data_IF_559007946422
#
_entry.id   IF_559007946422
#
_cell.length_a   1.000
_cell.length_b   1.000
_cell.length_c   1.000
_cell.angle_alpha   90.00
_cell.angle_beta   90.00
_cell.angle_gamma   90.00
#
_symmetry.space_group_name_H-M   'P 1'
#
loop_
_entity.id
_entity.type
_entity.pdbx_description
1 polymer ?
#
# COMPACT_ATOMS: atom_id res chain seq x y z
N UNK A 1 -72.28 -5.70 25.91
CA UNK A 1 -71.99 -7.27 25.69
C UNK A 1 -70.24 -7.30 25.98
N UNK A 2 -70.49 -8.38 26.76
CA UNK A 2 -68.82 -8.30 27.40
C UNK A 2 -68.61 -9.80 26.85
N UNK A 3 -67.05 -9.40 26.58
CA UNK A 3 -65.95 -10.17 25.62
C UNK A 3 -65.02 -10.68 26.76
N UNK A 4 -65.37 -12.41 27.14
CA UNK A 4 -64.16 -13.23 28.07
C UNK A 4 -62.82 -13.13 27.20
N UNK A 5 -61.83 -13.10 28.38
CA UNK A 5 -60.56 -13.59 27.78
C UNK A 5 -60.97 -14.91 28.38
N UNK A 6 -60.33 -15.62 27.27
CA UNK A 6 -59.54 -16.69 27.17
C UNK A 6 -58.45 -17.03 27.65
N UNK A 7 -57.48 -16.99 28.61
CA UNK A 7 -55.91 -17.49 28.68
C UNK A 7 -56.08 -19.08 28.59
N UNK A 8 -54.75 -19.45 27.64
CA UNK A 8 -54.63 -20.77 27.55
C UNK A 8 -53.17 -21.20 28.59
N UNK A 9 -53.65 -21.89 29.77
CA UNK A 9 -52.47 -22.78 30.83
C UNK A 9 -51.53 -23.07 29.74
N UNK A 10 -50.50 -22.86 30.34
CA UNK A 10 -49.01 -23.38 29.78
C UNK A 10 -48.60 -24.27 30.89
N UNK A 11 -48.46 -25.61 30.59
CA UNK A 11 -47.81 -26.50 31.27
C UNK A 11 -46.41 -26.45 31.37
N UNK A 12 -45.96 -26.23 32.92
CA UNK A 12 -44.46 -25.94 33.05
C UNK A 12 -43.83 -27.66 33.39
N UNK A 13 -43.18 -28.27 31.94
CA UNK A 13 -41.90 -29.21 32.19
C UNK A 13 -40.97 -28.86 32.79
N UNK A 14 -40.43 -29.12 33.59
CA UNK A 14 -39.12 -28.79 34.19
C UNK A 14 -38.74 -29.90 34.20
N UNK A 15 -37.67 -29.78 33.17
CA UNK A 15 -36.53 -30.58 32.85
C UNK A 15 -35.36 -30.42 34.00
N UNK A 16 -35.12 -30.74 34.93
CA UNK A 16 -33.46 -30.25 35.62
C UNK A 16 -32.93 -31.62 34.73
N UNK A 17 -32.11 -30.76 33.88
CA UNK A 17 -30.61 -30.87 33.22
C UNK A 17 -29.23 -30.53 34.14
N UNK A 18 -29.05 -31.26 35.67
CA UNK A 18 -28.17 -30.77 36.07
C UNK A 18 -26.64 -31.11 34.88
N UNK A 19 -26.49 -29.85 34.25
CA UNK A 19 -25.26 -29.07 33.74
C UNK A 19 -24.46 -29.08 34.90
N UNK A 20 -23.37 -29.93 35.66
CA UNK A 20 -22.27 -29.83 35.80
C UNK A 20 -21.08 -28.45 35.18
N UNK A 21 -21.88 -27.55 35.95
CA UNK A 21 -20.62 -25.97 35.43
C UNK A 21 -19.27 -26.30 36.62
N UNK A 22 -18.44 -26.89 35.77
CA UNK A 22 -17.22 -26.69 36.19
C UNK A 22 -16.84 -25.44 35.93
N UNK A 23 -16.66 -24.88 37.14
CA UNK A 23 -16.69 -23.45 37.25
C UNK A 23 -15.11 -23.17 37.33
N UNK A 24 -14.40 -23.55 36.33
CA UNK A 24 -13.22 -23.08 36.22
C UNK A 24 -12.68 -21.36 36.69
N UNK A 25 -12.60 -20.98 37.31
CA UNK A 25 -12.53 -19.65 37.11
C UNK A 25 -10.81 -19.68 36.93
N UNK A 26 -10.42 -19.80 36.11
CA UNK A 26 -9.12 -19.96 35.12
C UNK A 26 -8.16 -19.67 34.27
N UNK A 27 -7.78 -18.30 34.06
CA UNK A 27 -7.39 -17.89 32.86
C UNK A 27 -6.59 -18.49 31.73
N UNK A 28 -6.16 -19.92 32.57
CA UNK A 28 -5.07 -21.27 31.69
C UNK A 28 -5.89 -21.45 30.15
N UNK A 29 -5.42 -21.79 29.55
CA UNK A 29 -5.67 -22.25 28.24
C UNK A 29 -5.98 -23.49 28.39
N UNK A 30 -7.17 -23.98 27.86
CA UNK A 30 -7.41 -25.51 27.73
C UNK A 30 -6.44 -26.27 27.38
N UNK A 31 -6.09 -27.72 27.41
CA UNK A 31 -5.58 -28.60 27.07
C UNK A 31 -5.85 -29.10 25.76
N UNK A 32 -5.36 -29.21 25.04
CA UNK A 32 -5.04 -29.41 22.92
C UNK A 32 -5.65 -28.44 22.55
N UNK A 33 -5.61 -27.00 23.38
CA UNK A 33 -5.46 -25.35 22.63
C UNK A 33 -3.86 -24.62 23.04
N UNK A 34 -3.73 -23.68 21.94
CA UNK A 34 -2.78 -22.96 21.76
C UNK A 34 -3.06 -21.49 21.85
N UNK A 35 -4.40 -21.21 22.28
CA UNK A 35 -4.81 -20.21 22.93
C UNK A 35 -6.33 -19.58 23.44
N UNK A 36 -6.72 -18.77 24.29
CA UNK A 36 -7.88 -18.37 24.53
C UNK A 36 -8.22 -17.05 24.44
N UNK A 37 -8.90 -16.71 23.40
CA UNK A 37 -9.32 -14.53 23.25
C UNK A 37 -11.08 -14.82 24.42
N UNK A 38 -11.01 -13.94 25.29
CA UNK A 38 -11.94 -14.28 25.84
C UNK A 38 -12.61 -15.72 26.68
N UNK A 39 -13.72 -15.89 26.06
CA UNK A 39 -14.63 -17.12 26.07
C UNK A 39 -13.90 -18.20 25.20
N UNK A 40 -13.55 -17.32 23.71
CA UNK A 40 -13.24 -18.67 22.60
C UNK A 40 -11.86 -19.30 22.59
N UNK A 41 -11.48 -20.70 22.06
CA UNK A 41 -10.73 -21.34 22.48
C UNK A 41 -10.33 -21.41 20.63
N UNK A 42 -8.85 -21.36 20.81
CA UNK A 42 -8.05 -21.89 19.52
C UNK A 42 -7.71 -22.40 19.61
N UNK A 43 -7.77 -23.93 18.91
CA UNK A 43 -7.67 -25.33 19.15
C UNK A 43 -6.35 -25.72 18.67
N UNK A 44 -5.61 -26.88 18.68
CA UNK A 44 -4.23 -26.82 18.51
C UNK A 44 -4.32 -27.67 16.88
N UNK A 45 -5.59 -28.04 16.61
CA UNK A 45 -6.18 -28.81 15.27
C UNK A 45 -6.46 -27.31 14.19
N UNK A 46 -6.70 -26.32 15.17
CA UNK A 46 -6.78 -25.10 14.11
C UNK A 46 -5.51 -24.74 13.86
N UNK A 47 -4.75 -24.34 15.05
CA UNK A 47 -3.35 -23.99 14.50
C UNK A 47 -2.37 -24.77 13.58
N UNK A 48 -2.44 -26.13 13.62
CA UNK A 48 -2.11 -27.45 12.65
C UNK A 48 -2.26 -27.06 11.25
N UNK A 49 -3.90 -26.69 10.94
CA UNK A 49 -4.26 -26.58 9.50
C UNK A 49 -3.68 -25.07 9.46
N UNK A 50 -3.71 -24.36 10.26
CA UNK A 50 -3.22 -22.98 9.49
C UNK A 50 -1.33 -22.57 9.60
N UNK A 51 -0.90 -23.09 10.29
CA UNK A 51 0.52 -23.01 9.86
C UNK A 51 1.07 -24.11 8.99
N UNK A 52 0.56 -25.40 8.59
CA UNK A 52 0.44 -26.21 7.38
C UNK A 52 0.35 -25.45 6.23
N UNK A 53 -0.75 -24.54 6.22
CA UNK A 53 -1.10 -23.53 5.00
C UNK A 53 -0.31 -22.79 4.92
N UNK A 54 0.61 -21.88 5.64
CA UNK A 54 1.52 -21.04 5.92
C UNK A 54 3.10 -21.27 5.08
N UNK A 55 3.03 -22.77 5.91
CA UNK A 55 4.30 -23.55 5.19
C UNK A 55 4.15 -23.87 3.70
N UNK A 56 3.04 -24.50 3.40
CA UNK A 56 2.87 -24.40 1.71
C UNK A 56 2.76 -23.33 1.15
N UNK A 57 2.42 -22.40 1.49
CA UNK A 57 2.74 -21.12 0.59
C UNK A 57 4.06 -20.68 0.50
N UNK A 58 4.92 -20.67 1.62
CA UNK A 58 6.15 -20.15 1.63
C UNK A 58 7.16 -21.60 0.57
N UNK A 59 6.56 -22.11 1.04
CA UNK A 59 7.26 -23.04 -0.15
C UNK A 59 7.32 -23.14 -1.64
N UNK A 60 6.01 -22.57 -1.83
CA UNK A 60 5.88 -22.03 -3.51
C UNK A 60 6.59 -20.48 -3.61
N UNK A 61 6.60 -19.69 -2.34
CA UNK A 61 7.47 -18.99 -3.19
C UNK A 61 9.26 -18.99 -2.75
N UNK A 62 9.64 -20.12 -3.25
CA UNK A 62 11.40 -20.30 -3.21
C UNK A 62 11.59 -20.66 -1.83
N UNK A 63 10.83 -20.88 -0.79
CA UNK A 63 11.34 -21.09 0.80
C UNK A 63 11.60 -22.28 1.00
N UNK A 64 11.81 -22.96 2.09
CA UNK A 64 11.81 -24.14 2.50
C UNK A 64 11.18 -25.67 1.95
N UNK A 65 12.59 -26.37 1.85
CA UNK A 65 11.71 -27.76 0.89
C UNK A 65 10.72 -28.33 1.89
N UNK A 66 10.36 -28.30 2.84
CA UNK A 66 9.97 -29.22 3.60
C UNK A 66 9.59 -28.21 4.83
N UNK A 67 7.86 -28.53 5.79
CA UNK A 67 7.54 -28.03 6.51
C UNK A 67 8.62 -28.24 7.60
N UNK A 68 8.70 -27.75 8.57
CA UNK A 68 9.72 -27.61 9.76
C UNK A 68 9.03 -28.34 11.09
N UNK A 69 9.13 -28.74 11.48
CA UNK A 69 8.70 -30.01 12.61
C UNK A 69 9.94 -30.27 13.64
N UNK A 70 9.82 -29.70 14.77
CA UNK A 70 10.29 -29.73 16.10
C UNK A 70 10.23 -31.42 16.62
N UNK A 71 11.00 -32.15 17.13
CA UNK A 71 12.28 -30.92 17.84
C UNK A 71 13.48 -31.61 17.14
N UNK A 72 13.35 -32.33 16.26
CA UNK A 72 14.68 -32.18 15.39
C UNK A 72 14.47 -31.35 13.91
N UNK A 73 13.42 -30.89 13.88
CA UNK A 73 13.73 -30.73 11.82
C UNK A 73 14.35 -31.76 10.83
N UNK A 74 14.13 -32.86 11.14
CA UNK A 74 15.06 -33.82 10.32
C UNK A 74 14.67 -33.67 8.85
N UNK A 75 13.31 -33.25 8.24
CA UNK A 75 12.79 -33.38 7.04
C UNK A 75 13.36 -31.98 6.29
N UNK A 76 13.35 -30.70 7.53
CA UNK A 76 13.66 -29.61 6.91
C UNK A 76 15.31 -30.01 6.64
N UNK A 77 16.31 -29.90 7.30
CA UNK A 77 17.64 -30.33 7.39
C UNK A 77 18.05 -30.91 6.21
N UNK A 78 17.15 -31.87 5.92
CA UNK A 78 17.44 -33.40 4.67
C UNK A 78 16.97 -32.11 3.61
N UNK A 79 16.16 -31.49 3.42
CA UNK A 79 15.61 -30.68 2.02
C UNK A 79 16.56 -29.39 1.87
N UNK A 80 17.05 -28.87 3.07
CA UNK A 80 17.71 -27.83 3.06
C UNK A 80 19.46 -27.79 2.15
N UNK A 81 19.62 -29.72 2.83
CA UNK A 81 20.86 -30.18 2.41
C UNK A 81 21.06 -30.50 1.06
N UNK A 82 19.81 -30.73 0.29
CA UNK A 82 19.25 -31.09 -1.25
C UNK A 82 19.68 -30.16 -2.10
N UNK A 83 19.42 -28.30 -1.38
CA UNK A 83 19.41 -27.36 -2.00
C UNK A 83 20.73 -26.66 -2.90
N UNK A 84 21.17 -26.24 -4.55
CA UNK A 84 22.22 -26.14 -4.85
C UNK A 84 22.84 -24.94 -3.75
N UNK A 85 24.00 -25.56 -3.52
CA UNK A 85 25.07 -24.00 -3.15
C UNK A 85 25.28 -23.39 -4.09
N UNK A 86 26.06 -21.77 -3.71
CA UNK A 86 26.21 -20.77 -4.15
C UNK A 86 27.76 -21.57 -4.58
N UNK A 87 28.53 -21.33 -5.37
CA UNK A 87 29.35 -21.82 -5.96
C UNK A 87 30.52 -21.10 -5.57
N UNK A 88 30.95 -22.12 -4.42
CA UNK A 88 32.94 -21.52 -3.71
C UNK A 88 32.27 -21.51 -1.95
N UNK A 89 30.89 -21.35 -1.55
CA UNK A 89 30.82 -21.61 -0.19
C UNK A 89 30.83 -23.20 0.33
N UNK A 90 31.78 -22.86 1.63
CA UNK A 90 31.33 -24.54 2.96
C UNK A 90 30.50 -25.16 3.11
N UNK A 91 29.38 -25.91 2.87
CA UNK A 91 28.49 -27.17 2.99
C UNK A 91 28.23 -26.32 4.82
N UNK A 92 26.89 -25.94 5.00
CA UNK A 92 26.69 -25.61 6.41
C UNK A 92 26.08 -26.87 7.08
N UNK A 93 27.01 -26.79 8.31
CA UNK A 93 26.80 -27.94 9.42
C UNK A 93 25.15 -28.07 9.74
N UNK A 94 24.82 -29.30 10.43
CA UNK A 94 23.74 -29.57 10.86
C UNK A 94 23.32 -29.30 11.37
N UNK A 95 24.16 -28.63 12.45
CA UNK A 95 23.65 -27.40 13.67
C UNK A 95 22.90 -25.91 13.09
N UNK A 96 23.64 -25.57 11.66
CA UNK A 96 23.49 -24.25 11.24
C UNK A 96 22.01 -24.40 10.66
N UNK A 97 22.07 -25.48 9.95
CA UNK A 97 21.01 -26.17 9.37
C UNK A 97 19.73 -25.94 10.02
N UNK A 98 19.60 -26.88 11.01
CA UNK A 98 18.73 -27.53 11.97
C UNK A 98 18.20 -25.98 12.75
N UNK A 99 19.45 -25.00 13.35
CA UNK A 99 18.73 -23.60 13.65
C UNK A 99 18.18 -22.79 12.72
N UNK A 100 18.77 -23.02 11.44
CA UNK A 100 17.55 -22.66 10.01
C UNK A 100 16.14 -22.61 9.87
N UNK A 101 16.15 -24.37 9.97
CA UNK A 101 14.80 -24.61 10.34
C UNK A 101 13.83 -24.45 11.68
N UNK A 102 14.72 -24.07 12.33
CA UNK A 102 14.21 -24.09 13.76
C UNK A 102 13.64 -22.21 13.40
N UNK A 103 14.51 -21.28 13.09
CA UNK A 103 13.56 -19.98 12.68
C UNK A 103 12.82 -19.87 11.83
N UNK A 104 12.55 -20.56 10.86
CA UNK A 104 11.54 -21.09 9.72
C UNK A 104 10.36 -21.06 10.85
N UNK A 105 10.55 -22.38 11.82
CA UNK A 105 8.93 -22.95 12.02
C UNK A 105 8.29 -21.70 13.22
N UNK A 106 9.59 -21.10 14.04
CA UNK A 106 9.23 -19.72 14.99
C UNK A 106 8.61 -18.67 14.31
N UNK A 107 9.00 -18.54 12.89
CA UNK A 107 8.33 -17.77 11.83
C UNK A 107 6.56 -18.08 11.57
N UNK A 108 6.70 -19.31 11.36
CA UNK A 108 5.61 -19.36 10.48
C UNK A 108 4.95 -19.69 11.83
N UNK A 109 5.02 -20.16 13.40
CA UNK A 109 3.91 -20.66 14.10
C UNK A 109 3.69 -18.81 14.64
N UNK A 110 4.76 -17.86 14.47
CA UNK A 110 4.07 -16.67 14.52
C UNK A 110 3.19 -16.13 13.86
N UNK A 111 3.49 -16.05 12.53
CA UNK A 111 2.24 -15.95 11.59
C UNK A 111 0.99 -16.63 11.51
N UNK A 112 0.83 -17.91 12.31
CA UNK A 112 -0.32 -18.99 11.95
C UNK A 112 -1.16 -18.38 13.38
N UNK A 113 -0.30 -17.89 14.80
CA UNK A 113 -0.72 -17.40 15.71
C UNK A 113 -1.49 -16.34 15.54
N UNK A 114 -0.74 -15.29 15.11
CA UNK A 114 -1.53 -13.93 15.27
C UNK A 114 -2.49 -14.08 14.10
N UNK A 115 -2.67 -14.42 12.48
CA UNK A 115 -3.61 -14.47 12.28
C UNK A 115 -4.64 -15.21 13.36
N UNK A 116 -5.03 -16.35 13.91
CA UNK A 116 -6.16 -16.85 14.13
C UNK A 116 -6.58 -16.31 15.58
N UNK A 117 -5.57 -15.61 16.56
CA UNK A 117 -5.47 -14.90 17.32
C UNK A 117 -6.32 -13.34 17.16
N UNK A 118 -5.95 -12.39 15.68
CA UNK A 118 -6.39 -11.54 15.14
C UNK A 118 -7.67 -11.92 14.57
N UNK A 119 -8.22 -12.86 14.01
CA UNK A 119 -9.18 -13.52 13.18
C UNK A 119 -10.26 -13.16 14.24
N UNK A 120 -9.87 -13.90 15.49
CA UNK A 120 -10.73 -13.96 16.63
C UNK A 120 -11.37 -12.70 17.50
N UNK A 121 -10.36 -12.05 17.46
CA UNK A 121 -10.56 -10.31 17.95
C UNK A 121 -11.53 -9.57 17.21
N UNK A 122 -11.30 -9.32 15.49
CA UNK A 122 -12.33 -9.24 14.63
C UNK A 122 -13.58 -9.75 15.06
N UNK A 123 -13.91 -11.25 15.09
CA UNK A 123 -14.65 -11.86 15.22
C UNK A 123 -15.84 -11.00 16.86
N UNK A 124 -14.81 -11.44 17.61
CA UNK A 124 -15.97 -10.36 19.00
C UNK A 124 -16.02 -9.18 18.85
N UNK A 125 -15.21 -8.62 18.15
CA UNK A 125 -14.98 -6.92 18.01
C UNK A 125 -16.60 -6.73 17.04
N UNK A 126 -16.36 -7.41 15.77
CA UNK A 126 -17.76 -6.95 14.90
C UNK A 126 -19.03 -7.43 15.78
N UNK A 127 -19.08 -8.79 16.50
CA UNK A 127 -20.46 -9.34 17.42
C UNK A 127 -20.37 -8.18 18.46
N UNK A 128 -19.95 -7.60 19.13
CA UNK A 128 -19.67 -6.37 19.89
C UNK A 128 -20.25 -5.11 19.55
N UNK A 129 -20.08 -4.85 18.38
CA UNK A 129 -20.74 -3.48 17.72
C UNK A 129 -21.82 -3.57 17.13
N UNK A 130 -22.36 -5.14 16.76
CA UNK A 130 -23.62 -5.17 16.14
C UNK A 130 -23.04 -5.17 14.41
N UNK A 131 -22.32 -5.78 14.44
CA UNK A 131 -21.67 -5.68 12.65
C UNK A 131 -21.71 -7.38 12.22
N UNK A 132 -21.96 -7.60 11.26
CA UNK A 132 -22.23 -9.07 10.68
C UNK A 132 -22.13 -9.23 8.81
N UNK A 133 -21.91 -10.70 9.18
CA UNK A 133 -21.89 -10.37 7.67
C UNK A 133 -22.23 -11.81 7.35
N UNK A 134 -23.50 -12.14 6.37
CA UNK A 134 -24.50 -13.13 6.21
C UNK A 134 -23.42 -14.39 5.50
N UNK A 135 -23.80 -15.71 5.57
CA UNK A 135 -23.12 -16.69 5.09
C UNK A 135 -23.43 -16.69 3.20
N UNK A 136 -24.60 -15.90 3.48
CA UNK A 136 -25.28 -15.94 1.62
C UNK A 136 -24.26 -14.72 1.01
N UNK A 137 -23.74 -13.40 1.71
CA UNK A 137 -22.95 -12.59 1.22
C UNK A 137 -21.61 -13.18 1.26
N UNK A 138 -20.71 -14.13 1.96
CA UNK A 138 -19.72 -14.24 2.52
C UNK A 138 -19.45 -14.95 1.13
N UNK A 139 -20.59 -16.36 0.95
CA UNK A 139 -20.66 -17.10 -0.20
C UNK A 139 -20.47 -16.48 -1.67
N UNK A 140 -21.29 -15.51 -1.66
CA UNK A 140 -21.41 -14.83 -3.02
C UNK A 140 -19.95 -14.04 -2.81
N UNK A 141 -19.52 -13.00 -2.07
CA UNK A 141 -18.32 -12.77 -2.59
C UNK A 141 -17.03 -14.13 -2.57
N UNK A 142 -16.95 -15.20 -2.55
CA UNK A 142 -16.42 -15.98 -2.58
C UNK A 142 -16.58 -16.45 -3.52
N UNK A 143 -17.12 -16.74 -4.58
CA UNK A 143 -17.84 -17.34 -5.88
C UNK A 143 -17.32 -16.24 -6.66
N UNK A 144 -17.56 -14.75 -6.72
CA UNK A 144 -16.95 -14.11 -7.51
C UNK A 144 -15.38 -13.80 -7.22
N UNK A 145 -14.82 -13.91 -6.18
CA UNK A 145 -13.69 -14.16 -6.29
C UNK A 145 -12.76 -15.15 -6.79
N UNK A 146 -13.24 -16.39 -6.86
CA UNK A 146 -12.94 -17.53 -7.25
C UNK A 146 -12.89 -17.32 -8.90
N UNK A 147 -14.42 -17.39 -9.31
CA UNK A 147 -14.37 -17.03 -10.68
C UNK A 147 -13.43 -15.91 -11.24
N UNK A 148 -13.05 -15.18 -10.79
CA UNK A 148 -12.01 -13.90 -10.93
C UNK A 148 -10.71 -14.41 -11.33
N UNK A 149 -10.00 -15.08 -9.85
CA UNK A 149 -9.21 -15.47 -10.33
C UNK A 149 -8.80 -17.14 -10.72
N UNK A 150 -9.48 -18.13 -10.94
CA UNK A 150 -9.60 -18.88 -11.58
C UNK A 150 -11.22 -19.21 -12.78
N UNK A 151 -10.73 -19.04 -13.39
CA UNK A 151 -11.61 -19.14 -14.58
C UNK A 151 -11.79 -20.67 -15.22
N UNK A 152 -10.95 -21.61 -14.72
CA UNK A 152 -11.11 -23.27 -14.67
C UNK A 152 -11.02 -23.07 -13.45
N UNK A 153 -12.28 -24.85 -13.18
CA UNK A 153 -12.37 -25.60 -11.88
C UNK A 153 -10.86 -26.26 -11.78
N UNK A 154 -10.75 -26.60 -12.71
CA UNK A 154 -9.33 -27.26 -12.48
C UNK A 154 -7.96 -26.65 -11.65
N UNK A 155 -7.96 -25.37 -12.13
CA UNK A 155 -6.94 -24.37 -11.37
C UNK A 155 -7.11 -23.90 -10.31
N UNK A 156 -8.54 -24.02 -9.69
CA UNK A 156 -8.85 -24.15 -8.33
C UNK A 156 -8.50 -24.94 -7.68
N UNK A 157 -9.16 -26.48 -8.13
CA UNK A 157 -8.79 -27.35 -7.73
C UNK A 157 -7.41 -27.69 -7.15
N UNK A 158 -6.04 -27.41 -8.39
CA UNK A 158 -4.95 -27.12 -8.05
C UNK A 158 -4.21 -26.56 -7.08
N UNK A 159 -5.19 -24.80 -7.16
CA UNK A 159 -4.53 -24.23 -5.66
C UNK A 159 -5.19 -24.75 -4.62
N UNK A 160 -6.63 -25.60 -4.29
CA UNK A 160 -6.71 -25.53 -2.96
C UNK A 160 -5.34 -26.93 -2.61
N UNK A 161 -4.94 -28.27 -3.62
CA UNK A 161 -3.84 -28.66 -3.10
C UNK A 161 -2.54 -28.46 -2.86
N UNK A 162 -2.18 -27.33 -3.42
CA UNK A 162 -0.91 -26.17 -3.37
C UNK A 162 -0.92 -25.70 -2.37
N UNK A 163 -1.47 -25.05 -2.10
CA UNK A 163 -2.01 -24.10 -1.00
C UNK A 163 -2.62 -24.86 0.59
N UNK A 164 -2.87 -26.67 0.60
CA UNK A 164 -3.04 -27.13 1.30
C UNK A 164 -4.32 -26.09 2.43
N UNK A 165 -5.28 -25.45 1.71
CA UNK A 165 -6.52 -24.68 2.24
C UNK A 165 -7.37 -25.56 1.80
N UNK A 166 -9.07 -25.30 2.76
CA UNK A 166 -10.28 -25.89 2.34
C UNK A 166 -10.93 -24.92 2.09
N UNK A 167 -12.12 -25.17 0.84
CA UNK A 167 -13.27 -24.01 0.66
C UNK A 167 -13.58 -23.58 1.90
N UNK A 168 -13.64 -24.16 3.42
CA UNK A 168 -14.11 -23.41 4.49
C UNK A 168 -13.23 -22.57 5.21
N UNK A 169 -11.63 -22.51 4.44
CA UNK A 169 -10.46 -21.76 5.22
C UNK A 169 -10.64 -20.40 3.97
N UNK A 170 -10.82 -20.59 2.70
CA UNK A 170 -11.10 -19.43 1.93
C UNK A 170 -12.36 -18.85 2.45
N UNK A 171 -13.52 -19.63 2.71
CA UNK A 171 -14.87 -18.96 3.02
C UNK A 171 -14.88 -18.10 4.36
N UNK A 172 -13.94 -18.30 5.88
CA UNK A 172 -13.43 -17.94 6.75
C UNK A 172 -12.32 -16.67 6.47
N UNK A 173 -11.43 -16.69 5.42
CA UNK A 173 -10.99 -15.47 4.86
C UNK A 173 -11.96 -14.64 4.33
N UNK A 174 -12.82 -14.51 3.48
CA UNK A 174 -13.93 -13.69 2.68
C UNK A 174 -14.95 -13.06 4.32
N UNK A 175 -14.95 -13.99 4.72
CA UNK A 175 -15.78 -13.31 6.10
C UNK A 175 -15.43 -12.40 7.13
N UNK A 176 -13.83 -12.82 7.31
CA UNK A 176 -13.27 -11.36 7.71
C UNK A 176 -13.11 -10.35 6.86
N UNK A 177 -12.10 -10.35 5.62
CA UNK A 177 -12.24 -9.63 4.53
C UNK A 177 -13.71 -9.10 4.37
N UNK A 178 -14.79 -9.36 4.75
CA UNK A 178 -16.18 -8.59 4.49
C UNK A 178 -16.38 -7.85 5.52
N UNK A 179 -15.86 -8.19 6.40
CA UNK A 179 -16.32 -7.88 7.81
C UNK A 179 -15.82 -6.19 8.28
N UNK A 180 -14.31 -6.56 7.41
CA UNK A 180 -13.33 -5.16 7.71
C UNK A 180 -13.88 -3.68 7.50
N UNK A 181 -14.58 -3.26 6.40
CA UNK A 181 -14.98 -2.47 6.12
C UNK A 181 -16.30 -2.07 6.87
N UNK A 182 -16.81 -3.03 7.04
CA UNK A 182 -18.16 -2.63 8.12
C UNK A 182 -17.97 -2.27 9.43
N UNK A 183 -16.92 -2.95 10.02
CA UNK A 183 -16.08 -1.98 11.25
C UNK A 183 -15.69 -1.20 11.10
N UNK A 184 -14.56 -0.28 10.16
CA UNK A 184 -14.32 0.48 9.65
C UNK A 184 -15.07 1.63 9.50
N UNK A 185 -16.82 1.34 8.99
CA UNK A 185 -17.19 2.36 8.88
C UNK A 185 -18.58 2.64 9.95
N UNK A 186 -18.59 1.50 11.05
CA UNK A 186 -18.99 1.76 12.47
C UNK A 186 -18.19 2.25 13.43
N UNK A 187 -17.06 1.94 13.38
CA UNK A 187 -15.76 3.22 13.63
C UNK A 187 -16.14 4.40 13.67
N UNK A 188 -15.88 5.00 12.49
CA UNK A 188 -15.90 5.97 11.83
C UNK A 188 -17.82 6.80 11.93
N UNK A 189 -18.25 6.00 12.15
CA UNK A 189 -20.10 6.52 11.62
C UNK A 189 -20.12 7.08 12.78
N UNK A 190 -20.57 8.79 12.47
CA UNK A 190 -20.98 9.84 13.31
C UNK A 190 -19.40 10.68 13.76
N UNK A 191 -18.61 10.33 13.58
CA UNK A 191 -17.02 10.91 14.31
C UNK A 191 -16.39 12.25 13.03
N UNK A 192 -17.05 11.57 11.85
CA UNK A 192 -16.57 12.29 10.66
C UNK A 192 -16.91 13.56 10.06
N UNK A 193 -18.32 14.13 10.70
CA UNK A 193 -19.16 15.28 10.51
C UNK A 193 -17.98 16.62 10.45
N UNK A 194 -18.18 16.86 9.05
CA UNK A 194 -17.30 18.23 9.33
C UNK A 194 -18.60 19.06 9.11
N UNK A 195 -18.40 20.55 9.83
CA UNK A 195 -19.49 21.52 9.88
C UNK A 195 -18.74 23.04 9.16
N UNK A 196 -19.52 23.31 8.57
CA UNK A 196 -18.91 24.80 8.03
C UNK A 196 -17.96 25.13 8.24
N UNK A 197 -18.17 25.38 9.85
CA UNK A 197 -17.54 26.01 11.09
C UNK A 197 -15.31 25.40 10.72
N UNK A 198 -15.65 24.22 10.86
CA UNK A 198 -14.23 23.43 10.91
C UNK A 198 -14.04 23.74 9.14
N UNK A 199 -14.42 23.99 7.97
CA UNK A 199 -13.77 24.52 7.16
C UNK A 199 -13.42 25.89 6.72
N UNK A 200 -14.15 26.57 7.46
CA UNK A 200 -13.89 28.18 7.75
C UNK A 200 -12.66 28.36 8.06
N UNK A 201 -12.40 27.77 9.66
CA UNK A 201 -11.66 27.91 10.81
C UNK A 201 -10.21 27.29 9.69
N UNK A 202 -10.56 25.91 8.87
CA UNK A 202 -9.33 25.85 8.24
C UNK A 202 -8.35 26.56 7.19
N UNK A 203 -9.96 27.21 6.38
CA UNK A 203 -9.41 27.92 5.51
C UNK A 203 -8.96 29.28 6.02
N UNK A 204 -9.00 29.69 6.96
CA UNK A 204 -8.36 31.23 7.66
C UNK A 204 -6.82 30.81 8.38
N UNK A 205 -6.57 29.50 8.90
CA UNK A 205 -5.45 28.90 9.72
C UNK A 205 -4.82 28.54 8.47
N UNK A 206 -5.03 28.46 7.20
CA UNK A 206 -3.67 27.60 5.99
C UNK A 206 -4.36 28.42 5.21
N UNK A 207 -4.88 29.64 5.11
CA UNK A 207 -5.34 30.82 3.85
C UNK A 207 -3.92 30.88 2.79
N UNK A 208 -2.94 31.24 3.65
CA UNK A 208 -1.55 30.81 2.22
C UNK A 208 -1.52 29.43 1.25
N UNK A 209 -1.75 28.45 2.24
CA UNK A 209 -2.06 27.28 1.30
C UNK A 209 -2.92 27.05 0.04
N UNK A 210 -3.54 28.34 0.23
CA UNK A 210 -5.11 28.49 -1.20
C UNK A 210 -4.42 29.72 -1.93
N UNK A 211 -3.12 30.04 -1.56
CA UNK A 211 -2.51 30.95 -2.34
C UNK A 211 -1.78 30.27 -3.70
N UNK A 212 -1.95 30.67 -4.90
CA UNK A 212 -1.61 29.98 -6.27
C UNK A 212 -0.66 31.62 -6.76
N UNK A 213 0.99 31.30 -6.68
CA UNK A 213 1.95 32.22 -6.97
C UNK A 213 1.40 33.11 -8.33
N UNK A 214 2.31 33.75 -8.83
CA UNK A 214 2.15 34.38 -10.29
C UNK A 214 3.05 33.16 -11.10
N UNK A 215 1.99 32.74 -12.06
CA UNK A 215 3.32 31.61 -12.85
C UNK A 215 3.10 32.74 -14.31
N UNK A 216 4.35 32.70 -14.68
CA UNK A 216 5.08 33.22 -16.25
C UNK A 216 5.10 31.85 -17.40
N UNK A 217 4.47 31.57 -18.66
CA UNK A 217 4.76 30.75 -19.77
C UNK A 217 6.08 31.74 -20.33
N UNK A 218 7.15 31.28 -20.26
CA UNK A 218 8.33 31.43 -21.02
C UNK A 218 9.51 30.78 -21.94
N UNK A 219 9.33 31.84 -23.22
CA UNK A 219 10.57 31.10 -24.60
C UNK A 219 12.13 31.59 -23.90
N UNK A 220 12.65 30.78 -23.94
CA UNK A 220 14.22 30.53 -23.62
C UNK A 220 14.81 30.02 -24.58
N UNK A 221 16.08 30.66 -24.56
CA UNK A 221 17.03 30.27 -25.74
C UNK A 221 18.60 30.72 -24.68
N UNK A 222 18.92 29.35 -24.62
CA UNK A 222 20.39 29.52 -23.23
C UNK A 222 21.29 29.13 -23.81
N UNK A 223 22.81 29.66 -23.60
CA UNK A 223 23.95 29.44 -24.77
C UNK A 223 25.13 29.75 -23.68
N UNK A 224 25.98 29.17 -23.85
CA UNK A 224 27.19 29.24 -23.58
C UNK A 224 28.32 30.59 -23.32
N UNK A 225 27.42 31.53 -24.44
CA UNK A 225 28.44 32.52 -24.68
C UNK A 225 27.53 33.67 -25.30
N UNK A 226 27.85 35.24 -24.47
CA UNK A 226 27.37 36.63 -24.93
C UNK A 226 27.39 36.44 -26.11
N UNK A 227 28.09 35.91 -27.14
CA UNK A 227 28.10 36.53 -28.55
C UNK A 227 27.13 35.52 -29.28
N UNK A 228 27.22 34.22 -28.97
CA UNK A 228 26.02 33.20 -29.29
C UNK A 228 24.67 34.12 -28.81
N UNK A 229 24.36 34.71 -27.60
CA UNK A 229 23.21 34.74 -26.69
C UNK A 229 22.53 36.00 -27.74
N UNK A 230 23.86 36.96 -28.57
CA UNK A 230 23.54 38.61 -29.06
C UNK A 230 22.81 37.64 -30.23
N UNK A 231 23.86 36.72 -30.96
CA UNK A 231 23.49 36.24 -32.30
C UNK A 231 21.85 35.84 -32.72
N UNK A 232 21.13 35.13 -31.57
CA UNK A 232 20.07 34.47 -31.04
C UNK A 232 19.04 35.57 -30.70
N UNK A 233 19.94 36.60 -30.14
CA UNK A 233 18.48 37.78 -30.13
C UNK A 233 18.33 38.58 -31.15
N UNK A 234 19.61 39.12 -31.98
CA UNK A 234 19.39 39.75 -33.22
C UNK A 234 18.26 38.55 -34.44
N UNK A 235 18.41 36.99 -34.40
CA UNK A 235 17.64 36.20 -34.92
C UNK A 235 15.91 36.43 -34.79
N UNK A 236 16.28 36.50 -33.37
CA UNK A 236 14.22 36.19 -32.90
C UNK A 236 14.34 37.57 -33.35
N UNK A 237 15.15 39.25 -33.43
CA UNK A 237 14.23 40.44 -33.11
C UNK A 237 13.75 40.56 -35.47
N UNK A 238 14.29 39.67 -35.71
CA UNK A 238 14.64 40.09 -36.98
C UNK A 238 13.38 39.04 -37.93
N UNK A 239 12.30 38.44 -36.73
CA UNK A 239 11.34 37.69 -36.85
C UNK A 239 11.13 36.09 -36.80
N UNK A 240 12.40 35.60 -37.12
CA UNK A 240 13.11 33.48 -36.84
C UNK A 240 11.96 33.42 -35.74
N UNK A 241 11.44 32.25 -35.34
CA UNK A 241 10.80 31.47 -34.45
C UNK A 241 11.54 31.01 -33.50
N UNK A 242 10.94 31.38 -32.13
CA UNK A 242 12.04 31.07 -30.82
C UNK A 242 12.36 28.99 -30.84
N UNK A 243 11.26 28.53 -31.77
CA UNK A 243 11.81 27.16 -32.12
C UNK A 243 13.20 26.69 -32.97
N UNK A 244 13.47 27.89 -34.24
CA UNK A 244 13.91 27.54 -34.80
C UNK A 244 15.29 28.00 -34.35
N UNK A 245 15.44 29.11 -33.37
CA UNK A 245 16.75 29.87 -32.96
C UNK A 245 17.11 28.77 -31.75
N UNK A 246 16.29 28.86 -30.63
CA UNK A 246 16.34 27.27 -30.00
C UNK A 246 16.90 26.22 -29.95
N UNK A 247 16.57 25.57 -31.15
CA UNK A 247 17.48 24.56 -32.13
C UNK A 247 18.62 24.47 -32.38
N UNK A 248 19.23 25.55 -32.63
CA UNK A 248 20.36 26.13 -33.56
C UNK A 248 21.29 26.41 -31.74
N UNK A 249 20.97 27.43 -31.36
CA UNK A 249 21.75 27.69 -30.10
C UNK A 249 22.03 27.52 -28.62
N UNK A 250 20.52 27.23 -28.55
CA UNK A 250 20.05 26.62 -26.96
C UNK A 250 21.18 25.28 -26.79
N UNK A 251 21.74 25.46 -25.51
CA UNK A 251 22.26 24.16 -24.45
C UNK A 251 21.44 24.01 -23.87
N UNK A 252 20.56 24.14 -23.25
CA UNK A 252 19.43 23.95 -22.46
C UNK A 252 18.03 22.76 -23.21
N UNK A 253 18.57 21.56 -22.87
CA UNK A 253 18.23 20.62 -23.92
C UNK A 253 16.66 20.44 -23.34
N UNK A 254 16.02 20.69 -22.13
CA UNK A 254 14.81 20.42 -21.85
C UNK A 254 13.82 21.50 -22.43
N UNK A 255 14.19 22.73 -22.59
CA UNK A 255 13.39 24.15 -23.01
C UNK A 255 13.82 23.60 -25.02
N UNK A 256 14.57 23.21 -24.83
CA UNK A 256 15.58 23.15 -26.82
C UNK A 256 14.30 21.79 -27.19
N UNK A 257 14.03 20.52 -26.59
CA UNK A 257 13.41 19.77 -27.17
C UNK A 257 11.88 20.21 -27.10
N UNK A 258 11.24 21.63 -26.34
CA UNK A 258 9.97 22.21 -26.38
C UNK A 258 10.41 23.24 -27.36
N UNK A 259 10.58 23.23 -28.20
CA UNK A 259 11.24 24.40 -29.22
C UNK A 259 11.22 26.15 -28.14
N UNK A 260 12.15 25.75 -27.16
CA UNK A 260 12.40 26.75 -25.99
C UNK A 260 11.44 27.37 -25.14
N UNK A 261 10.40 26.63 -25.23
CA UNK A 261 8.94 26.61 -24.17
C UNK A 261 9.37 25.98 -23.09
N UNK A 262 9.03 27.33 -22.10
CA UNK A 262 9.06 26.35 -20.22
C UNK A 262 7.63 27.18 -19.97
N UNK A 263 6.57 26.23 -19.83
CA UNK A 263 5.36 26.60 -19.36
C UNK A 263 4.92 26.80 -17.48
N UNK A 264 4.28 27.57 -17.08
CA UNK A 264 3.66 27.80 -15.89
C UNK A 264 5.20 28.02 -14.68
N UNK A 265 6.14 28.65 -15.56
CA UNK A 265 7.18 28.69 -14.70
C UNK A 265 6.90 29.88 -13.48
N UNK A 266 7.18 29.52 -11.82
CA UNK A 266 7.00 30.25 -10.74
C UNK A 266 8.27 30.81 -10.31
N UNK A 267 8.51 31.97 -10.02
CA UNK A 267 9.38 32.89 -9.10
C UNK A 267 10.40 31.86 -8.46
N UNK A 268 11.78 31.91 -8.60
CA UNK A 268 12.41 30.65 -8.12
C UNK A 268 12.85 29.82 -8.92
N UNK A 269 12.23 29.33 -9.64
CA UNK A 269 12.76 27.75 -10.61
C UNK A 269 13.77 27.84 -11.49
N UNK A 270 13.87 29.20 -11.66
CA UNK A 270 15.22 29.49 -12.51
C UNK A 270 16.16 29.97 -12.17
N UNK A 271 17.36 30.52 -12.82
CA UNK A 271 18.78 30.89 -12.13
C UNK A 271 18.41 32.34 -11.94
N UNK A 272 18.63 32.58 -10.73
CA UNK A 272 18.76 34.12 -10.08
C UNK A 272 18.26 35.07 -11.25
N UNK A 273 19.14 35.32 -11.73
CA UNK A 273 19.00 36.67 -12.84
C UNK A 273 18.19 36.47 -14.27
N UNK A 274 17.77 35.12 -14.58
CA UNK A 274 17.35 34.92 -15.34
C UNK A 274 16.27 35.11 -14.81
N UNK A 275 15.84 34.80 -13.88
CA UNK A 275 14.35 34.38 -12.86
C UNK A 275 13.74 36.40 -12.78
N UNK A 276 14.61 36.63 -11.92
CA UNK A 276 14.12 38.46 -11.99
C UNK A 276 13.96 38.86 -13.38
N UNK A 277 14.78 38.44 -14.12
CA UNK A 277 14.92 39.36 -15.51
C UNK A 277 13.06 38.87 -15.73
N UNK A 278 12.75 38.04 -16.17
CA UNK A 278 11.27 36.77 -16.04
C UNK A 278 10.42 37.41 -15.92
N UNK A 279 10.54 37.62 -14.14
CA UNK A 279 9.13 38.38 -13.35
C UNK A 279 9.10 39.71 -13.73
N UNK A 280 10.18 40.88 -13.89
CA UNK A 280 10.25 41.86 -14.29
C UNK A 280 9.78 42.33 -15.28
N UNK A 281 9.12 41.80 -16.77
CA UNK A 281 9.27 41.94 -17.70
C UNK A 281 7.94 41.45 -17.54
N UNK A 282 7.27 42.46 -19.02
CA UNK A 282 6.02 42.49 -19.37
C UNK A 282 5.69 41.57 -20.89
N UNK A 283 4.51 40.99 -21.09
CA UNK A 283 4.35 40.61 -21.43
C UNK A 283 4.99 40.79 -23.53
N UNK A 284 5.37 39.88 -23.88
CA UNK A 284 5.87 39.88 -25.43
C UNK A 284 7.25 41.02 -25.76
N UNK A 285 7.53 41.40 -24.29
CA UNK A 285 8.85 41.84 -24.31
C UNK A 285 9.79 40.79 -24.56
N UNK A 286 11.14 40.89 -25.82
CA UNK A 286 12.24 40.33 -25.61
C UNK A 286 13.68 41.07 -24.90
N UNK A 287 13.78 39.59 -24.01
CA UNK A 287 15.22 40.46 -23.04
C UNK A 287 16.71 39.55 -22.69
N UNK A 288 17.50 40.07 -22.89
CA UNK A 288 18.95 39.06 -23.29
C UNK A 288 19.81 40.43 -23.51
N UNK A 289 20.69 39.61 -23.95
CA UNK A 289 21.55 38.47 -22.91
C UNK A 289 21.82 39.39 -21.84
N UNK A 290 20.73 37.87 -20.51
CA UNK A 290 21.00 37.69 -19.19
C UNK A 290 22.06 36.86 -18.79
N UNK A 291 23.33 37.59 -18.57
CA UNK A 291 23.97 36.48 -17.77
C UNK A 291 23.52 36.20 -16.38
N UNK A 292 24.00 34.21 -16.41
CA UNK A 292 22.90 33.79 -15.02
C UNK A 292 24.32 32.32 -14.97
N UNK A 293 24.19 31.44 -14.07
CA UNK A 293 24.87 30.71 -13.63
C UNK A 293 25.38 29.36 -15.20
N UNK A 294 24.44 29.14 -15.60
CA UNK A 294 24.85 28.60 -16.79
C UNK A 294 25.02 29.20 -18.06
N UNK A 295 25.42 30.39 -18.08
CA UNK A 295 25.50 31.32 -19.49
C UNK A 295 24.98 32.38 -19.24
N UNK A 296 23.99 32.46 -21.10
CA UNK A 296 23.49 33.96 -21.28
C UNK A 296 22.29 33.27 -21.44
N UNK A 297 21.19 33.98 -21.30
CA UNK A 297 19.98 33.79 -21.70
C UNK A 297 19.08 34.95 -22.69
N UNK A 298 18.74 34.29 -23.56
CA UNK A 298 17.26 35.40 -24.36
C UNK A 298 15.53 34.58 -24.07
N UNK A 299 15.03 35.58 -23.38
CA UNK A 299 13.58 35.35 -22.91
C UNK A 299 12.73 35.98 -23.19
N UNK A 300 11.69 35.26 -23.70
CA UNK A 300 10.97 36.38 -23.85
C UNK A 300 9.32 35.69 -22.88
N UNK A 301 8.38 36.48 -22.06
CA UNK A 301 7.50 36.04 -21.28
C UNK A 301 6.11 36.05 -22.64
N UNK A 302 5.72 34.84 -22.76
CA UNK A 302 4.47 34.85 -23.77
C UNK A 302 3.20 34.56 -23.24
N UNK A 303 3.47 34.53 -21.73
CA UNK A 303 1.53 35.02 -21.36
C UNK A 303 2.06 35.21 -19.50
N UNK A 304 1.60 35.73 -18.76
CA UNK A 304 1.57 35.98 -17.57
C UNK A 304 -0.13 35.39 -16.73
N UNK A 305 0.43 34.59 -16.27
CA UNK A 305 -1.05 34.29 -14.93
C UNK A 305 -0.63 34.89 -13.48
N UNK A 306 -1.21 35.62 -13.55
CA UNK A 306 -1.36 36.70 -11.79
C UNK A 306 -1.52 35.69 -10.83
N UNK A 307 -1.02 36.14 -9.88
CA UNK A 307 -1.04 35.82 -8.62
C UNK A 307 -2.56 35.60 -7.99
N UNK A 308 -3.03 34.06 -7.25
CA UNK A 308 -4.31 34.68 -7.09
C UNK A 308 -4.63 34.05 -5.82
N UNK A 309 -5.49 34.07 -5.10
CA UNK A 309 -6.23 33.78 -4.15
C UNK A 309 -7.16 32.57 -4.06
N UNK A 310 -7.24 31.52 -4.02
CA UNK A 310 -8.55 30.64 -3.95
C UNK A 310 -9.32 30.80 -2.95
N UNK A 311 -10.56 31.31 -3.00
CA UNK A 311 -11.80 31.62 -2.28
C UNK A 311 -12.18 30.68 -1.43
N UNK A 312 -12.69 30.86 -0.21
CA UNK A 312 -13.36 29.76 0.81
C UNK A 312 -14.62 28.77 -0.14
N UNK A 313 -15.17 29.18 -1.26
CA UNK A 313 -15.96 28.73 -1.22
C UNK A 313 -15.08 28.00 -2.71
N UNK A 314 -14.78 28.33 -3.30
CA UNK A 314 -13.59 27.22 -4.30
C UNK A 314 -12.87 25.80 -3.69
N UNK A 315 -12.55 26.42 -2.59
CA UNK A 315 -11.79 25.56 -1.41
C UNK A 315 -12.39 24.48 -0.26
N UNK A 316 -13.82 24.66 -0.83
CA UNK A 316 -15.19 24.26 0.46
C UNK A 316 -15.01 23.03 0.40
N UNK A 317 -14.95 22.36 -0.77
CA UNK A 317 -15.06 20.45 -0.89
C UNK A 317 -13.48 20.08 -0.35
N UNK A 318 -12.72 20.52 -1.18
CA UNK A 318 -11.18 19.87 -1.11
C UNK A 318 -11.15 20.03 0.50
N UNK A 319 -11.16 21.39 1.33
CA UNK A 319 -11.19 21.11 2.91
C UNK A 319 -12.08 19.93 3.45
N UNK A 320 -13.09 20.15 3.00
CA UNK A 320 -14.11 18.96 3.23
C UNK A 320 -13.10 17.85 3.67
N UNK A 321 -12.86 17.43 2.26
CA UNK A 321 -12.97 15.96 2.00
C UNK A 321 -11.61 15.55 2.94
N UNK A 322 -10.62 16.74 2.91
CA UNK A 322 -8.91 16.42 4.10
C UNK A 322 -9.56 16.66 5.06
N UNK A 323 -10.44 17.14 6.00
CA UNK A 323 -10.49 17.30 7.36
C UNK A 323 -11.58 16.18 7.35
N UNK A 324 -12.64 15.52 6.78
CA UNK A 324 -12.96 13.78 6.91
C UNK A 324 -11.81 12.96 6.66
N UNK A 325 -11.16 12.93 5.87
CA UNK A 325 -10.00 11.72 6.04
C UNK A 325 -8.94 11.97 7.05
N UNK A 326 -8.73 13.18 7.91
CA UNK A 326 -7.86 13.37 8.67
C UNK A 326 -8.84 13.00 9.96
N UNK A 327 -9.77 13.02 9.85
CA UNK A 327 -10.64 12.63 11.27
C UNK A 327 -10.91 10.97 11.42
N UNK A 328 -11.20 10.68 10.04
CA UNK A 328 -11.29 9.18 10.17
C UNK A 328 -9.89 8.48 10.43
N UNK A 329 -9.07 9.05 10.11
CA UNK A 329 -7.73 8.23 10.39
C UNK A 329 -7.21 8.45 12.02
N UNK A 330 -7.53 9.69 12.35
CA UNK A 330 -7.50 9.71 13.60
C UNK A 330 -8.35 8.87 14.62
N UNK A 331 -10.07 8.63 14.24
CA UNK A 331 -10.71 7.70 14.34
C UNK A 331 -10.22 6.36 14.39
N UNK A 332 -9.93 6.02 13.61
CA UNK A 332 -9.34 4.48 13.42
C UNK A 332 -7.61 4.44 14.12
N UNK A 333 -7.22 4.90 13.95
CA UNK A 333 -5.71 4.75 14.91
C UNK A 333 -6.06 5.18 16.18
N UNK A 334 -6.86 5.56 16.77
CA UNK A 334 -7.58 5.40 18.26
C UNK A 334 -8.06 4.31 18.66
N UNK A 335 -9.23 3.83 17.38
CA UNK A 335 -9.82 2.40 17.75
C UNK A 335 -8.47 1.14 17.32
N UNK A 336 -8.02 1.43 16.53
CA UNK A 336 -6.54 -0.06 16.65
C UNK A 336 -6.15 0.06 17.63
N UNK A 337 -5.22 1.19 18.38
CA UNK A 337 -4.76 1.15 19.93
C UNK A 337 -5.81 0.86 20.45
N UNK A 338 -7.27 0.88 20.73
CA UNK A 338 -7.43 0.96 21.81
C UNK A 338 -8.08 -0.83 21.80
N UNK A 339 -8.36 -1.51 20.65
CA UNK A 339 -8.80 -2.85 20.03
C UNK A 339 -7.89 -3.37 20.62
N UNK A 340 -6.50 -3.16 20.04
CA UNK A 340 -5.31 -4.25 20.62
C UNK A 340 -4.94 -4.58 21.62
N UNK A 341 -4.95 -3.23 22.39
CA UNK A 341 -4.72 -3.54 24.22
C UNK A 341 -5.96 -3.75 24.54
N UNK A 342 -7.27 -3.72 24.48
CA UNK A 342 -8.67 -4.21 25.18
C UNK A 342 -8.69 -5.58 24.88
N UNK A 343 -8.61 -6.34 23.41
CA UNK A 343 -7.75 -7.65 22.95
C UNK A 343 -7.12 -8.31 23.64
N UNK A 344 -5.40 -7.80 23.47
CA UNK A 344 -4.32 -8.25 24.08
C UNK A 344 -4.46 -9.29 25.43
N UNK A 345 -5.15 -8.39 26.90
CA UNK A 345 -5.37 -8.50 28.08
C UNK A 345 -6.28 -9.24 28.31
N UNK A 346 -7.45 -10.26 26.91
CA UNK A 346 -8.05 -11.09 27.06
C UNK A 346 -7.84 -12.27 26.38
N UNK A 347 -6.56 -12.60 25.93
CA UNK A 347 -5.76 -13.15 24.94
C UNK A 347 -4.71 -13.86 26.09
N UNK A 348 -4.61 -15.26 26.23
CA UNK A 348 -4.03 -16.16 26.76
C UNK A 348 -3.55 -17.14 26.11
N UNK A 349 -2.48 -17.48 25.90
CA UNK A 349 -1.81 -18.88 24.83
C UNK A 349 -0.91 -19.11 25.71
N UNK A 350 -1.04 -20.98 25.22
CA UNK A 350 0.22 -21.58 25.70
C UNK A 350 1.07 -21.51 25.96
N UNK A 351 2.20 -21.89 26.85
CA UNK A 351 3.68 -21.37 27.13
C UNK A 351 4.81 -21.88 25.72
N UNK A 352 4.28 -22.83 25.09
CA UNK A 352 4.86 -22.59 23.62
C UNK A 352 4.30 -22.44 22.50
N UNK A 353 3.50 -21.50 22.07
CA UNK A 353 2.29 -21.18 21.56
C UNK A 353 2.45 -18.83 21.85
N UNK A 354 3.15 -18.67 22.85
CA UNK A 354 3.28 -17.10 23.10
C UNK A 354 4.10 -16.48 21.85
N UNK A 355 2.95 -15.44 21.95
CA UNK A 355 3.34 -14.53 20.70
C UNK A 355 3.10 -12.82 21.09
N UNK A 356 3.39 -11.73 20.74
CA UNK A 356 3.24 -10.50 20.91
C UNK A 356 1.26 -10.11 21.47
N UNK A 357 0.58 -10.91 20.45
CA UNK A 357 -0.74 -11.02 21.03
C UNK A 357 -0.98 -11.46 22.17
N UNK A 358 -0.26 -12.24 23.04
CA UNK A 358 -0.83 -13.23 24.16
C UNK A 358 -0.29 -11.68 25.13
N UNK A 359 -1.55 -11.93 26.18
CA UNK A 359 -1.20 -11.10 27.40
C UNK A 359 -0.09 -11.32 28.34
N UNK A 360 0.34 -13.04 27.83
CA UNK A 360 1.02 -13.59 28.92
C UNK A 360 2.57 -13.55 27.86
N UNK A 361 2.68 -13.01 26.55
CA UNK A 361 3.58 -12.49 26.03
C UNK A 361 5.22 -12.56 26.72
N UNK A 362 6.62 -13.19 26.00
CA UNK A 362 7.51 -12.56 26.99
C UNK A 362 7.71 -11.46 26.66
N UNK A 363 8.32 -10.82 28.32
CA UNK A 363 8.49 -9.23 27.89
C UNK A 363 10.25 -9.08 26.90
N UNK A 364 9.71 -8.24 25.95
CA UNK A 364 10.68 -7.70 24.86
C UNK A 364 12.05 -7.53 25.69
N UNK A 365 12.95 -8.44 25.97
CA UNK A 365 14.32 -7.93 26.44
C UNK A 365 14.99 -6.86 25.30
N UNK A 366 15.01 -5.80 25.86
CA UNK A 366 15.08 -4.24 24.84
C UNK A 366 16.50 -4.22 24.74
N UNK A 367 17.09 -5.55 23.68
CA UNK A 367 18.48 -4.95 23.51
C UNK A 367 19.11 -3.36 22.81
N UNK A 368 18.62 -2.90 22.99
CA UNK A 368 19.22 -1.58 22.92
C UNK A 368 20.34 -1.90 21.88
N UNK A 369 19.76 -2.52 20.46
CA UNK A 369 20.76 -2.02 19.37
C UNK A 369 19.85 -0.87 18.15
N UNK A 370 20.94 -0.26 17.28
CA UNK A 370 20.25 0.83 16.92
C UNK A 370 18.41 -0.17 15.84
N UNK A 371 18.11 0.90 16.24
CA UNK A 371 16.58 0.48 15.71
C UNK A 371 16.47 0.96 14.49
N UNK A 372 16.54 -0.15 12.96
CA UNK A 372 16.42 0.13 11.97
C UNK A 372 15.15 0.40 12.03
N UNK A 373 14.35 1.88 11.50
CA UNK A 373 13.23 2.33 11.50
C UNK A 373 12.38 1.50 10.55
N UNK A 374 11.89 0.23 11.56
CA UNK A 374 10.90 -0.17 10.72
C UNK A 374 9.01 0.97 10.95
N UNK A 375 8.92 1.51 10.24
CA UNK A 375 7.41 2.23 10.14
C UNK A 375 6.53 1.35 10.72
N UNK A 376 5.10 2.14 11.83
CA UNK A 376 4.35 0.55 12.30
C UNK A 376 3.53 0.62 10.69
N UNK A 377 3.84 -0.51 10.14
CA UNK A 377 2.76 -1.59 9.79
C UNK A 377 1.45 -1.34 10.08
N UNK A 378 0.33 -0.53 9.47
CA UNK A 378 -1.26 -0.44 9.48
C UNK A 378 -0.95 -2.19 8.91
N UNK A 379 -2.49 -2.78 9.57
CA UNK A 379 -2.58 -4.15 9.58
C UNK A 379 -2.49 -4.38 7.80
N UNK A 380 -1.29 -5.39 7.90
CA UNK A 380 -1.12 -5.83 6.35
C UNK A 380 -2.29 -6.99 6.33
N UNK A 381 -2.79 -6.55 5.28
CA UNK A 381 -3.80 -7.38 5.06
C UNK A 381 -3.50 -8.20 3.74
N UNK A 382 -3.88 -9.46 3.61
CA UNK A 382 -3.73 -10.26 3.04
C UNK A 382 -1.86 -10.86 2.89
N UNK A 383 -1.69 -12.20 1.49
CA UNK A 383 -0.86 -12.17 1.06
C UNK A 383 -1.00 -11.86 -0.43
N UNK A 384 -0.07 -11.12 -0.80
CA UNK A 384 -0.13 -10.74 -2.48
C UNK A 384 -0.81 -12.09 -3.53
N UNK A 385 -1.84 -12.10 -3.56
CA UNK A 385 -2.56 -12.70 -4.49
C UNK A 385 -2.26 -12.21 -5.70
N UNK A 386 -1.30 -12.70 -6.70
CA UNK A 386 -0.67 -12.04 -7.91
C UNK A 386 -2.10 -11.75 -8.66
N UNK A 387 -1.95 -10.55 -9.00
CA UNK A 387 -2.34 -9.56 -9.77
C UNK A 387 -2.08 -9.59 -11.51
N UNK A 388 -2.83 -10.09 -12.17
CA UNK A 388 -3.00 -10.05 -13.91
C UNK A 388 -2.91 -9.06 -14.25
N UNK A 389 -1.99 -9.05 -15.18
CA UNK A 389 -1.62 -7.33 -16.09
C UNK A 389 -2.95 -6.82 -16.61
N UNK A 390 -3.27 -5.33 -16.21
CA UNK A 390 -4.44 -5.00 -17.55
C UNK A 390 -5.29 -3.72 -16.85
N UNK A 391 -5.25 -2.97 -17.26
CA UNK A 391 -5.90 -1.82 -17.21
C UNK A 391 -5.81 -0.32 -16.42
N UNK A 392 -5.51 0.17 -16.62
CA UNK A 392 -4.98 1.57 -15.98
C UNK A 392 -6.50 2.43 -16.22
N UNK A 393 -6.70 3.11 -15.74
CA UNK A 393 -8.01 4.04 -15.26
C UNK A 393 -7.44 5.50 -16.07
N UNK A 394 -8.12 6.41 -16.35
CA UNK A 394 -7.52 7.45 -17.07
C UNK A 394 -8.06 8.74 -15.68
N UNK A 395 -6.74 9.28 -15.86
CA UNK A 395 -6.75 10.74 -15.43
C UNK A 395 -7.30 11.25 -13.99
N UNK A 396 -6.66 11.37 -13.01
CA UNK A 396 -6.46 11.73 -11.92
C UNK A 396 -5.32 13.18 -12.07
N UNK A 397 -6.12 14.58 -11.35
CA UNK A 397 -4.95 15.43 -11.78
C UNK A 397 -3.56 15.30 -10.86
N UNK A 398 -2.40 15.68 -10.91
CA UNK A 398 -1.09 15.49 -10.55
C UNK A 398 -0.33 15.92 -9.09
N UNK A 399 -0.71 14.92 -8.11
CA UNK A 399 -0.05 15.46 -6.91
C UNK A 399 1.13 16.25 -7.33
N UNK A 400 2.01 17.05 -6.87
CA UNK A 400 3.23 17.66 -6.41
C UNK A 400 3.90 16.40 -5.69
N UNK A 401 5.50 16.24 -6.07
CA UNK A 401 6.47 15.91 -4.99
C UNK A 401 7.20 16.66 -4.33
N UNK A 402 7.48 16.34 -3.10
CA UNK A 402 8.45 16.92 -2.09
C UNK A 402 9.84 17.57 -2.68
N UNK A 403 10.07 18.29 -2.32
CA UNK A 403 11.68 18.82 -2.42
C UNK A 403 12.39 17.91 -1.70
N UNK A 404 13.86 17.47 -3.13
CA UNK A 404 14.69 16.42 -2.58
C UNK A 404 15.99 17.15 -1.64
N UNK A 405 16.13 16.26 -0.75
CA UNK A 405 17.56 16.17 -0.58
C UNK A 405 18.98 16.59 -1.35
N UNK A 406 20.12 16.71 -0.68
CA UNK A 406 21.17 16.52 -1.71
C UNK A 406 21.60 15.34 -1.77
N UNK A 407 22.77 15.17 -3.12
CA UNK A 407 22.93 14.01 -3.97
C UNK A 407 24.36 13.78 -3.37
N UNK A 408 24.24 11.80 -2.64
CA UNK A 408 25.28 11.54 -2.20
C UNK A 408 26.26 11.13 -3.36
N UNK A 409 27.32 11.16 -3.67
CA UNK A 409 28.42 10.78 -4.63
C UNK A 409 28.25 8.99 -4.92
N UNK A 410 28.33 8.46 -6.23
CA UNK A 410 28.49 7.43 -7.05
C UNK A 410 29.87 7.41 -7.10
N UNK A 411 30.31 5.71 -7.00
CA UNK A 411 32.00 5.44 -6.82
C UNK A 411 31.93 4.89 -8.53
N UNK A 412 33.01 4.89 -9.10
CA UNK A 412 33.66 4.93 -10.73
C UNK A 412 33.68 3.16 -11.06
N UNK A 413 33.36 3.04 -12.22
CA UNK A 413 33.91 1.74 -12.97
C UNK A 413 33.19 0.37 -12.78
N UNK A 414 32.27 -0.05 -14.18
CA UNK A 414 32.46 -1.23 -14.45
C UNK A 414 31.71 -1.34 -16.15
N UNK A 415 32.56 -1.63 -17.09
CA UNK A 415 32.32 -1.23 -18.18
C UNK A 415 31.11 -2.59 -19.06
N UNK A 416 30.28 -2.04 -19.90
CA UNK A 416 29.27 -3.18 -20.27
C UNK A 416 29.69 -4.20 -21.10
N UNK A 417 29.40 -5.74 -21.07
CA UNK A 417 29.43 -6.17 -21.83
C UNK A 417 28.24 -6.71 -22.57
N UNK A 418 28.55 -6.77 -24.14
CA UNK A 418 27.49 -6.32 -25.37
C UNK A 418 26.01 -7.54 -25.32
N UNK A 419 25.36 -6.93 -25.89
CA UNK A 419 23.83 -8.18 -25.81
C UNK A 419 23.90 -8.52 -27.77
N UNK A 420 23.94 -9.62 -28.43
CA UNK A 420 23.80 -10.28 -29.48
C UNK A 420 22.54 -9.45 -30.30
N UNK A 421 23.07 -9.32 -32.01
CA UNK A 421 22.12 -8.75 -32.72
C UNK A 421 20.60 -9.22 -32.91
N UNK A 422 19.57 -8.81 -32.59
CA UNK A 422 18.30 -9.21 -33.15
C UNK A 422 18.41 -9.41 -34.79
N UNK A 423 17.72 -10.53 -35.59
CA UNK A 423 17.38 -10.64 -36.80
C UNK A 423 15.88 -10.13 -37.16
N UNK A 424 15.77 -9.80 -38.24
CA UNK A 424 14.35 -9.19 -38.94
C UNK A 424 13.36 -10.00 -38.95
N UNK A 425 12.46 -9.53 -38.40
CA UNK A 425 11.23 -10.27 -38.71
C UNK A 425 10.28 -10.58 -39.88
N UNK A 426 9.81 -11.66 -40.09
CA UNK A 426 9.42 -12.23 -41.31
C UNK A 426 8.21 -11.39 -41.96
N UNK A 427 8.19 -11.30 -43.23
CA UNK A 427 6.85 -10.74 -43.69
C UNK A 427 5.96 -12.13 -44.38
N UNK A 428 4.78 -11.67 -43.71
CA UNK A 428 3.61 -12.28 -44.48
C UNK A 428 3.11 -11.97 -45.32
N UNK A 429 2.60 -12.75 -46.56
CA UNK A 429 1.36 -11.99 -47.43
C UNK A 429 0.89 -10.96 -47.64
N UNK A 430 -0.42 -10.42 -48.58
CA UNK A 430 -0.83 -9.62 -48.21
C UNK A 430 -2.21 -10.52 -48.00
N UNK A 431 -3.65 -9.40 -47.98
CA UNK A 431 -4.86 -10.02 -47.81
C UNK A 431 -5.49 -10.26 -49.60
N UNK A 432 -6.50 -11.14 -49.77
CA UNK A 432 -7.54 -11.25 -50.84
C UNK A 432 -8.60 -10.64 -50.48
N UNK A 433 -9.16 -9.98 -51.49
CA UNK A 433 -10.46 -9.04 -50.69
C UNK A 433 -11.27 -9.64 -51.42
N UNK A 434 -12.47 -9.61 -51.04
CA UNK A 434 -14.02 -10.65 -51.46
C UNK A 434 -14.21 -10.55 -52.75
N UNK A 435 -14.52 -12.00 -53.53
CA UNK A 435 -15.28 -12.09 -54.82
C UNK A 435 -16.67 -11.50 -54.75
N UNK A 436 -17.89 -10.70 -55.33
CA UNK A 436 -19.16 -10.85 -55.41
C UNK A 436 -19.40 -11.69 -56.87
N UNK A 437 -20.33 -12.30 -56.99
CA UNK A 437 -21.69 -12.15 -56.80
C UNK A 437 -22.11 -13.07 -55.89
#
# INVERSE_FOLDING_TARGET
MTFRAIQPAFLSVAALAAAAVVSGCGNSVPANSVAKVGDAVITKKEFDRWFKSAAMQQQQGGGAAATPKPPDFKECVAALKKQPQPQGGSKPSDDVLKKQCKQQYDQLKQEAMQFLIQAEWVQQEAEARGVSVSDAEVKKSFEDKKKQAFPKEADYQKFLKQSGMSEKDLLFRVKLDALQPKLTQKVTEGKVKITDQDIKDYYEKKKKDFAQPERRDLNLVLTKTKAKAEQAKKELQAGKSFKAVAKKYSIDQASKAQGGKLPDVTQGQQDKAVDKAAFAAKKGKLLGPVKGQFGFAVLKVSKIKPASQQTLAQAKETIRNLLRGQREQKALDKFIKDFRENYKEKTNCADDYRVAECKNAPKEKTDTGPASGGQPGGPQGAPPGGAPPGGAPPGGPPQGAPPGGPPQGAPPGGAPQGAPPQGPPPTGPPPQGPASP
#
